data_IF_486527393852
#
_entry.id   IF_486527393852
#
_cell.length_a   1.000
_cell.length_b   1.000
_cell.length_c   1.000
_cell.angle_alpha   90.00
_cell.angle_beta   90.00
_cell.angle_gamma   90.00
#
_symmetry.space_group_name_H-M   'P 1'
#
loop_
_entity.id
_entity.type
_entity.pdbx_description
1 polymer ?
#
# COMPACT_ATOMS: atom_id res chain seq x y z
N UNK A 1 -35.97 -4.59 -11.60
CA UNK A 1 -35.71 -5.44 -10.27
C UNK A 1 -37.18 -4.97 -9.19
N UNK A 2 -37.59 -5.93 -8.77
CA UNK A 2 -38.65 -6.04 -7.65
C UNK A 2 -38.80 -5.41 -6.77
N UNK A 3 -37.84 -5.17 -5.67
CA UNK A 3 -37.12 -4.00 -5.10
C UNK A 3 -37.29 -2.89 -5.16
N UNK A 4 -37.76 -1.89 -4.14
CA UNK A 4 -38.04 -0.48 -4.60
C UNK A 4 -36.96 0.26 -4.20
N UNK A 5 -36.01 0.04 -3.58
CA UNK A 5 -34.94 0.83 -3.44
C UNK A 5 -33.83 0.01 -3.69
N UNK A 6 -32.34 0.31 -4.10
CA UNK A 6 -31.33 -0.30 -4.32
C UNK A 6 -30.42 0.57 -4.02
N UNK A 7 -29.05 0.13 -3.28
CA UNK A 7 -28.12 0.65 -2.82
C UNK A 7 -26.55 -0.10 -3.25
N UNK A 8 -25.83 1.04 -4.26
CA UNK A 8 -25.16 0.38 -4.78
C UNK A 8 -23.61 0.96 -4.27
N UNK A 9 -23.03 -0.70 -3.52
CA UNK A 9 -21.63 -0.40 -3.07
C UNK A 9 -20.29 -1.16 -3.64
N UNK A 10 -20.84 -1.50 -5.09
CA UNK A 10 -19.59 -2.30 -5.69
C UNK A 10 -18.50 -1.68 -5.94
N UNK A 11 -17.97 -0.49 -5.18
CA UNK A 11 -16.56 0.06 -5.62
C UNK A 11 -16.40 0.40 -6.97
N UNK A 12 -15.28 -0.29 -7.39
CA UNK A 12 -14.87 -0.21 -9.13
C UNK A 12 -15.63 -0.98 -9.69
N UNK A 13 -16.51 -2.01 -9.30
CA UNK A 13 -17.41 -2.17 -10.00
C UNK A 13 -18.44 -1.69 -10.66
N UNK A 14 -18.99 -0.61 -10.44
CA UNK A 14 -19.66 0.40 -10.46
C UNK A 14 -19.58 0.92 -12.52
N UNK A 15 -18.48 1.00 -12.70
CA UNK A 15 -17.56 1.17 -13.66
C UNK A 15 -18.59 -0.07 -14.61
N UNK A 16 -18.39 -0.99 -14.73
CA UNK A 16 -19.20 -1.79 -15.29
C UNK A 16 -20.73 -2.05 -15.53
N UNK A 17 -21.06 -2.02 -14.21
CA UNK A 17 -22.50 -2.35 -14.03
C UNK A 17 -23.78 -1.37 -14.04
N UNK A 18 -23.13 -0.15 -14.01
CA UNK A 18 -23.51 1.05 -14.36
C UNK A 18 -22.98 2.44 -15.58
N UNK A 19 -22.28 2.07 -16.49
CA UNK A 19 -21.17 2.79 -16.98
C UNK A 19 -20.63 3.71 -16.64
N UNK A 20 -20.26 3.81 -15.24
CA UNK A 20 -19.41 5.15 -14.67
C UNK A 20 -17.79 5.27 -15.11
N UNK A 21 -17.46 5.84 -16.19
CA UNK A 21 -16.24 5.97 -16.97
C UNK A 21 -15.18 6.97 -16.10
N UNK A 22 -15.64 7.83 -15.18
CA UNK A 22 -15.47 8.49 -14.31
C UNK A 22 -14.47 7.84 -13.23
N UNK A 23 -15.28 6.58 -13.05
CA UNK A 23 -14.13 5.61 -12.00
C UNK A 23 -13.05 4.36 -12.77
N UNK A 24 -11.80 5.19 -11.88
CA UNK A 24 -10.79 4.49 -12.51
C UNK A 24 -9.69 3.89 -11.27
N UNK A 25 -9.30 2.52 -11.77
CA UNK A 25 -8.38 2.10 -10.25
C UNK A 25 -7.02 2.93 -10.05
N UNK A 26 -6.84 2.90 -8.92
CA UNK A 26 -5.23 3.30 -8.62
C UNK A 26 -5.32 1.68 -7.77
N UNK A 27 -4.22 1.26 -8.81
CA UNK A 27 -3.64 0.11 -8.38
C UNK A 27 -2.44 0.16 -7.04
N UNK A 28 -2.80 -0.32 -5.91
CA UNK A 28 -1.71 -0.51 -5.02
C UNK A 28 -1.35 -1.96 -4.87
N UNK A 29 -0.22 -2.22 -4.58
CA UNK A 29 0.55 -3.62 -4.52
C UNK A 29 1.18 -3.42 -3.05
N UNK A 30 1.31 -4.74 -2.09
CA UNK A 30 1.74 -4.97 -1.04
C UNK A 30 2.73 -6.16 -1.13
N UNK A 31 3.79 -6.31 -0.33
CA UNK A 31 4.36 -7.57 -0.11
C UNK A 31 4.67 -7.90 1.16
N UNK A 32 4.12 -8.80 1.04
CA UNK A 32 4.10 -9.84 2.55
C UNK A 32 4.87 -10.40 3.31
N UNK A 33 5.74 -9.91 4.39
CA UNK A 33 6.42 -11.03 5.12
C UNK A 33 5.36 -11.89 5.64
N UNK A 34 5.96 -13.59 6.51
CA UNK A 34 6.03 -13.73 7.78
C UNK A 34 5.44 -12.83 8.66
N UNK A 35 4.43 -12.89 9.51
CA UNK A 35 4.19 -12.79 10.97
C UNK A 35 5.60 -12.04 11.87
N UNK A 36 6.20 -10.94 12.64
CA UNK A 36 7.21 -10.90 13.57
C UNK A 36 6.44 -10.20 14.65
N UNK A 37 6.47 -10.67 15.65
CA UNK A 37 5.46 -10.31 16.64
C UNK A 37 6.29 -9.25 17.98
N UNK A 38 7.89 -9.44 17.41
CA UNK A 38 8.31 -8.02 18.08
C UNK A 38 8.46 -6.72 17.61
N UNK A 39 7.62 -6.46 16.23
CA UNK A 39 7.17 -5.73 15.27
C UNK A 39 5.78 -5.21 15.84
N UNK A 40 5.75 -4.12 16.70
CA UNK A 40 3.87 -3.42 17.17
C UNK A 40 3.81 -2.22 16.20
N UNK A 41 4.65 -1.88 16.22
CA UNK A 41 4.55 -0.56 15.47
C UNK A 41 4.07 -0.60 13.77
N UNK A 42 3.43 0.79 13.34
CA UNK A 42 3.19 1.14 12.11
C UNK A 42 4.34 2.11 11.36
N UNK A 43 5.07 2.10 10.51
CA UNK A 43 5.82 3.12 9.55
C UNK A 43 4.81 3.57 8.58
N UNK A 44 4.54 5.05 8.37
CA UNK A 44 4.22 6.03 7.59
C UNK A 44 5.37 7.01 7.26
N UNK A 45 5.76 7.13 6.10
CA UNK A 45 6.20 7.94 5.50
C UNK A 45 4.95 9.58 4.57
N UNK A 46 5.77 10.58 5.10
CA UNK A 46 5.29 11.81 4.17
C UNK A 46 5.42 11.64 2.63
N UNK A 47 4.40 11.66 2.01
CA UNK A 47 4.11 11.64 0.20
C UNK A 47 4.71 12.37 -0.32
N UNK A 48 5.62 13.64 0.77
CA UNK A 48 6.11 14.92 -0.12
C UNK A 48 7.58 14.79 -1.11
N UNK A 49 8.00 13.20 -0.62
CA UNK A 49 9.21 12.78 -0.89
C UNK A 49 8.91 12.39 -2.63
N UNK A 50 9.80 13.23 -3.32
CA UNK A 50 9.58 12.93 -4.72
C UNK A 50 10.59 12.13 -5.24
N UNK A 51 11.40 11.18 -4.67
CA UNK A 51 11.85 9.94 -5.26
C UNK A 51 10.81 8.43 -4.98
N UNK A 52 9.75 8.74 -4.52
CA UNK A 52 8.88 7.61 -3.59
C UNK A 52 7.94 7.88 -5.16
N UNK A 53 7.77 6.21 -6.14
CA UNK A 53 6.77 6.21 -7.10
C UNK A 53 5.59 6.64 -6.46
N UNK A 54 4.59 7.12 -6.96
CA UNK A 54 2.89 7.12 -6.85
C UNK A 54 2.52 7.98 -5.74
N UNK A 55 3.51 8.85 -5.20
CA UNK A 55 3.67 10.13 -4.50
C UNK A 55 2.38 9.56 -3.52
N UNK A 56 2.46 8.68 -2.32
CA UNK A 56 2.22 8.29 -1.47
C UNK A 56 2.79 7.94 -0.01
N UNK A 57 4.09 7.69 0.18
CA UNK A 57 5.11 7.35 0.98
C UNK A 57 4.73 5.72 1.03
N UNK A 58 6.05 5.45 1.72
CA UNK A 58 6.20 3.72 2.14
C UNK A 58 5.50 3.68 3.28
N UNK A 59 5.15 2.70 3.33
CA UNK A 59 4.71 2.17 5.08
C UNK A 59 4.42 0.64 5.14
N UNK A 60 4.41 0.18 6.25
CA UNK A 60 4.88 -0.93 7.14
C UNK A 60 3.72 -1.07 8.34
N UNK A 61 2.47 -2.14 7.91
CA UNK A 61 1.69 -2.66 8.75
C UNK A 61 1.76 -3.63 9.26
N UNK A 62 2.01 -3.86 10.30
CA UNK A 62 2.31 -5.58 11.40
C UNK A 62 0.86 -5.84 11.58
N UNK A 63 1.15 -6.93 11.17
CA UNK A 63 -0.80 -7.88 11.36
C UNK A 63 -0.27 -9.00 12.32
N UNK A 64 -1.28 -9.71 12.33
CA UNK A 64 -1.41 -11.01 12.55
C UNK A 64 -1.25 -12.14 11.89
N UNK A 65 -1.23 -11.69 11.13
CA UNK A 65 -0.83 -13.15 9.87
C UNK A 65 -0.06 -12.85 9.04
N UNK A 66 0.90 -11.53 9.04
CA UNK A 66 1.97 -11.57 8.67
C UNK A 66 2.49 -9.90 8.58
N UNK A 67 3.53 -9.27 7.97
CA UNK A 67 4.01 -8.14 7.53
C UNK A 67 3.79 -7.48 6.49
N UNK A 68 3.15 -6.35 6.50
CA UNK A 68 2.89 -5.65 4.83
C UNK A 68 3.81 -4.38 4.59
N UNK A 69 4.20 -4.96 3.48
CA UNK A 69 4.76 -3.28 3.17
C UNK A 69 4.32 -2.82 1.76
N UNK A 70 3.47 -1.57 2.23
CA UNK A 70 3.43 -0.73 0.73
C UNK A 70 4.10 0.29 0.15
N UNK A 71 3.55 1.09 -0.50
CA UNK A 71 3.86 2.18 -1.10
C UNK A 71 4.31 1.96 -2.79
N UNK A 72 3.19 1.42 -3.38
CA UNK A 72 2.89 1.77 -4.37
C UNK A 72 0.99 2.28 -4.96
N UNK A 73 1.01 3.38 -5.63
CA UNK A 73 0.03 4.27 -6.79
C UNK A 73 0.10 3.84 -8.00
N UNK A 74 -0.77 2.97 -8.76
CA UNK A 74 -0.42 3.18 -10.50
C UNK A 74 -2.05 3.59 -10.68
N UNK A 75 -2.06 5.07 -11.48
CA UNK A 75 -3.51 4.90 -12.12
C UNK A 75 -3.74 4.16 -13.15
N UNK A 76 -5.11 3.72 -13.23
CA UNK A 76 -5.36 3.41 -14.93
C UNK A 76 -4.62 1.79 -14.62
N UNK A 77 -4.08 1.39 -13.93
CA UNK A 77 -3.52 -0.18 -14.17
C UNK A 77 -4.96 -1.15 -13.56
N UNK A 78 -5.39 -2.04 -14.36
CA UNK A 78 -6.18 -2.76 -14.31
C UNK A 78 -5.68 -4.13 -14.43
N UNK A 79 -4.54 -4.44 -14.27
CA UNK A 79 -4.17 -5.79 -14.13
C UNK A 79 -3.60 -6.31 -12.53
N UNK A 80 -4.07 -7.47 -12.33
CA UNK A 80 -3.78 -7.93 -11.13
C UNK A 80 -2.48 -8.60 -10.74
N UNK A 81 -1.91 -8.53 -12.12
CA UNK A 81 -0.51 -9.07 -11.74
C UNK A 81 0.28 -8.21 -11.20
N UNK A 82 1.19 -9.21 -9.94
CA UNK A 82 2.73 -8.32 -8.97
C UNK A 82 3.58 -8.19 -9.57
N UNK A 83 3.43 -6.80 -10.13
CA UNK A 83 4.72 -5.97 -10.27
C UNK A 83 6.24 -6.30 -9.43
N UNK A 84 6.81 -6.99 -10.19
CA UNK A 84 7.95 -7.42 -9.18
C UNK A 84 9.21 -6.61 -9.39
N UNK A 85 9.08 -5.46 -10.16
CA UNK A 85 10.16 -4.15 -9.85
C UNK A 85 9.55 -3.72 -8.55
N UNK A 86 8.52 -3.21 -8.58
CA UNK A 86 7.79 -2.48 -7.60
C UNK A 86 7.80 -3.31 -6.11
N UNK A 87 7.86 -4.36 -5.88
CA UNK A 87 8.20 -5.27 -5.29
C UNK A 87 9.33 -5.16 -4.28
N UNK A 88 10.61 -5.05 -5.43
CA UNK A 88 12.19 -4.95 -4.84
C UNK A 88 12.55 -3.68 -4.48
N UNK A 89 11.73 -2.39 -5.29
CA UNK A 89 11.75 -1.08 -4.33
C UNK A 89 11.12 -0.89 -3.56
N UNK A 90 9.76 -1.38 -3.24
CA UNK A 90 9.06 -1.12 -1.29
C UNK A 90 10.17 -1.72 -0.46
N UNK A 91 10.23 -3.21 -1.04
CA UNK A 91 11.41 -3.61 0.09
C UNK A 91 12.63 -2.78 0.30
N UNK A 92 13.42 -2.11 -0.60
CA UNK A 92 14.36 -1.53 -0.51
C UNK A 92 14.62 -0.12 -0.06
N UNK A 93 13.62 0.28 -0.43
CA UNK A 93 13.39 1.97 0.77
C UNK A 93 12.62 1.45 2.06
N UNK A 94 12.47 0.03 3.09
CA UNK A 94 11.87 0.24 4.02
C UNK A 94 13.84 -0.06 4.39
N UNK A 95 14.38 -1.19 3.31
CA UNK A 95 16.01 -1.23 4.42
C UNK A 95 16.35 0.31 4.45
N UNK A 96 16.55 1.38 3.25
CA UNK A 96 17.05 2.33 3.44
C UNK A 96 16.30 3.66 4.67
N UNK A 97 15.03 3.12 5.17
CA UNK A 97 14.25 3.61 6.14
C UNK A 97 14.97 3.32 7.35
N UNK A 98 15.02 1.66 7.94
CA UNK A 98 15.79 1.05 8.85
C UNK A 98 17.23 1.80 9.30
N UNK A 99 17.87 1.64 7.62
CA UNK A 99 18.93 1.73 7.96
C UNK A 99 19.59 3.21 8.47
N UNK A 100 18.45 4.17 8.09
CA UNK A 100 18.78 5.45 8.48
C UNK A 100 18.23 5.86 9.84
N UNK A 101 17.34 5.09 10.75
CA UNK A 101 16.97 5.21 11.70
C UNK A 101 17.90 4.66 13.07
N UNK A 102 18.84 3.65 12.30
CA UNK A 102 19.79 2.83 13.37
C UNK A 102 21.20 3.87 13.22
N UNK A 103 21.44 4.52 12.10
CA UNK A 103 22.41 5.83 12.01
C UNK A 103 22.40 6.82 12.67
N UNK A 104 21.08 6.97 13.04
CA UNK A 104 20.54 8.09 13.68
C UNK A 104 20.33 7.94 15.26
N UNK A 105 20.79 6.76 15.54
CA UNK A 105 20.32 6.30 17.03
C UNK A 105 19.16 6.24 17.93
N UNK A 106 18.63 6.03 16.43
CA UNK A 106 16.99 6.11 16.78
C UNK A 106 16.23 4.47 16.87
N UNK A 107 16.40 3.70 17.55
CA UNK A 107 15.85 2.64 17.71
C UNK A 107 14.35 2.53 18.21
N UNK A 108 13.37 1.59 17.10
CA UNK A 108 12.06 1.94 17.03
C UNK A 108 11.37 1.23 18.92
N UNK A 109 12.34 0.39 19.32
CA UNK A 109 12.37 0.21 20.56
C UNK A 109 12.01 1.42 21.70
N UNK A 110 12.89 2.59 21.57
CA UNK A 110 12.57 3.42 22.42
C UNK A 110 11.61 4.95 21.18
N UNK A 111 10.40 4.67 20.85
CA UNK A 111 9.61 5.29 20.13
C UNK A 111 8.21 4.56 20.90
#
# INVERSE_FOLDING_TARGET
>A
LPQPIVINCTGLGSRMLFGDEELVPLKGQLTHFVPQPEINYQTTNDARNPALRGNIGIHMMPRTDGLALGGTSERGVWTLEPNEEARQEVVNQHIQLFAAMRKNGLSPSRI
#
